data_IF_786671385263
#
_entry.id   IF_786671385263
#
_cell.length_a   1.000
_cell.length_b   1.000
_cell.length_c   1.000
_cell.angle_alpha   90.00
_cell.angle_beta   90.00
_cell.angle_gamma   90.00
#
_symmetry.space_group_name_H-M   'P 1'
#
loop_
_entity.id
_entity.type
_entity.pdbx_description
1 polymer ?
#
# COMPACT_ATOMS: atom_id res chain seq x y z
N UNK A 1 3.88 20.58 12.22
CA UNK A 1 3.53 19.07 12.65
C UNK A 1 3.62 18.56 11.76
N UNK A 2 4.18 17.15 12.74
CA UNK A 2 4.77 16.11 12.08
C UNK A 2 3.60 15.03 12.56
N UNK A 3 3.30 13.99 11.27
CA UNK A 3 2.79 12.66 11.62
C UNK A 3 3.64 11.25 11.12
N UNK A 4 3.51 10.41 11.98
CA UNK A 4 4.20 8.97 12.04
C UNK A 4 5.59 8.85 12.55
N UNK A 5 6.25 10.03 12.99
CA UNK A 5 7.93 10.01 14.01
C UNK A 5 7.68 11.15 14.21
N UNK A 6 8.68 10.83 15.44
CA UNK A 6 9.21 12.04 16.16
C UNK A 6 10.02 13.66 15.42
N UNK A 7 9.80 14.57 15.59
CA UNK A 7 10.19 16.17 15.06
C UNK A 7 11.70 15.93 15.43
N UNK A 8 12.27 15.35 16.21
CA UNK A 8 14.02 15.62 16.56
C UNK A 8 14.57 14.17 15.73
N UNK A 9 13.79 13.18 15.88
CA UNK A 9 14.12 11.98 14.36
C UNK A 9 14.21 12.66 13.21
N UNK A 10 12.69 13.10 12.72
CA UNK A 10 12.82 13.53 11.16
C UNK A 10 14.25 15.22 10.71
N UNK A 11 13.98 15.77 11.83
CA UNK A 11 15.67 16.57 12.03
C UNK A 11 16.98 16.25 11.51
N UNK A 12 17.51 14.59 12.03
CA UNK A 12 18.44 14.00 12.28
C UNK A 12 18.50 13.23 11.00
N UNK A 13 17.28 12.91 10.51
CA UNK A 13 17.33 11.71 9.02
C UNK A 13 17.24 13.18 7.62
N UNK A 14 17.16 13.97 8.05
CA UNK A 14 17.46 15.50 7.22
C UNK A 14 18.74 16.03 6.90
N UNK A 15 19.59 15.83 8.46
CA UNK A 15 20.75 16.39 7.93
C UNK A 15 21.23 15.30 7.88
N UNK A 16 21.29 14.18 7.95
CA UNK A 16 22.31 12.44 8.30
C UNK A 16 21.91 12.41 6.29
N UNK A 17 21.07 12.87 6.01
CA UNK A 17 20.55 12.21 4.66
C UNK A 17 20.07 10.69 4.98
N UNK A 18 19.76 10.66 5.91
CA UNK A 18 19.12 9.06 6.19
C UNK A 18 17.72 8.57 5.75
N UNK A 19 17.45 8.12 4.55
CA UNK A 19 16.41 7.80 4.08
C UNK A 19 15.44 6.53 4.82
N UNK A 20 15.96 6.10 5.85
CA UNK A 20 15.05 4.55 6.41
C UNK A 20 15.69 4.87 8.10
N UNK A 21 15.56 6.13 8.43
CA UNK A 21 15.75 5.92 10.40
C UNK A 21 14.89 5.56 11.03
N UNK A 22 14.34 4.25 11.06
CA UNK A 22 13.91 3.13 11.94
C UNK A 22 11.94 3.46 12.02
N UNK A 23 11.54 4.22 10.96
CA UNK A 23 9.87 4.41 11.38
C UNK A 23 9.38 3.68 10.42
N UNK A 24 7.99 3.77 10.07
CA UNK A 24 6.75 3.59 9.13
C UNK A 24 6.31 4.58 8.34
N UNK A 25 7.04 5.37 8.02
CA UNK A 25 7.13 7.20 7.34
C UNK A 25 6.61 7.81 8.30
N UNK A 26 6.76 8.66 7.75
CA UNK A 26 6.82 10.54 8.00
C UNK A 26 6.18 11.65 6.94
N UNK A 27 5.65 12.34 7.59
CA UNK A 27 5.28 13.59 6.62
C UNK A 27 4.71 14.84 7.76
N UNK A 28 5.10 15.86 6.99
CA UNK A 28 4.49 17.24 7.25
C UNK A 28 5.27 18.07 7.22
N UNK A 29 5.48 19.21 8.56
CA UNK A 29 5.74 20.64 8.28
C UNK A 29 6.57 20.92 9.62
N UNK A 30 8.40 21.08 9.83
CA UNK A 30 8.50 21.23 10.37
C UNK A 30 9.91 22.57 10.11
N UNK A 31 10.75 23.17 11.48
CA UNK A 31 11.95 23.98 11.30
C UNK A 31 12.83 23.06 10.76
N UNK A 32 13.67 22.84 9.53
CA UNK A 32 15.15 22.88 8.91
C UNK A 32 16.05 23.36 9.20
N UNK A 33 17.40 23.31 9.37
CA UNK A 33 18.46 24.49 8.99
C UNK A 33 17.53 25.84 9.54
N UNK A 34 17.16 26.30 10.43
CA UNK A 34 16.26 27.47 10.40
C UNK A 34 15.25 28.15 9.47
N UNK A 35 14.83 27.09 8.77
CA UNK A 35 13.43 27.60 7.40
C UNK A 35 12.16 26.56 7.47
N UNK A 36 11.02 27.05 7.82
CA UNK A 36 9.99 26.18 7.84
C UNK A 36 10.03 25.14 6.31
N UNK A 37 9.81 23.98 6.42
CA UNK A 37 9.82 22.70 5.71
C UNK A 37 8.57 21.77 5.70
N UNK A 38 8.31 21.49 4.51
CA UNK A 38 7.08 20.64 4.15
C UNK A 38 8.26 19.38 4.07
N UNK A 39 8.03 18.10 4.76
CA UNK A 39 8.97 16.65 4.56
C UNK A 39 7.64 15.28 4.31
N UNK A 40 8.90 14.74 3.49
CA UNK A 40 7.51 13.48 3.21
C UNK A 40 8.91 12.38 3.25
N UNK A 41 8.81 11.36 3.45
CA UNK A 41 9.39 10.36 3.53
C UNK A 41 9.78 9.39 2.27
N UNK A 42 10.95 8.62 2.44
CA UNK A 42 11.13 8.36 0.52
C UNK A 42 10.58 7.26 -0.35
N UNK A 43 9.45 6.83 0.29
CA UNK A 43 8.30 6.03 -0.04
C UNK A 43 7.31 6.98 0.01
N UNK A 44 6.57 7.90 0.29
CA UNK A 44 5.98 8.75 0.53
C UNK A 44 4.15 7.94 1.53
N UNK A 45 4.99 7.35 2.28
CA UNK A 45 4.04 6.38 3.29
C UNK A 45 2.38 7.67 3.59
N UNK A 46 3.34 8.54 4.34
CA UNK A 46 1.83 9.69 4.75
C UNK A 46 1.67 10.48 3.38
N UNK A 47 0.23 10.56 3.18
CA UNK A 47 0.42 12.00 2.34
C UNK A 47 0.63 13.08 2.95
N UNK A 48 1.17 13.84 2.04
CA UNK A 48 1.10 15.33 2.33
C UNK A 48 0.87 16.69 1.07
N UNK A 49 0.01 17.74 1.21
CA UNK A 49 -0.59 18.26 -0.21
C UNK A 49 0.03 19.54 0.14
N UNK A 50 0.72 20.39 -0.72
CA UNK A 50 0.55 21.53 -1.07
C UNK A 50 -0.41 22.36 -1.34
N UNK A 51 -1.04 23.45 -2.01
CA UNK A 51 -1.62 23.98 -2.58
C UNK A 51 -0.69 24.53 -3.83
N UNK A 52 -0.99 24.38 -5.05
CA UNK A 52 0.06 24.57 -6.16
C UNK A 52 0.30 25.52 -6.57
N UNK A 53 -0.37 27.00 -6.24
CA UNK A 53 -0.15 27.96 -6.47
C UNK A 53 0.27 28.94 -5.14
N UNK A 54 0.33 28.15 -4.31
CA UNK A 54 1.02 29.03 -2.99
C UNK A 54 2.34 30.10 -3.26
N UNK A 55 2.21 31.01 -2.70
CA UNK A 55 3.43 31.38 -2.65
C UNK A 55 4.57 30.95 -1.44
N UNK A 56 4.11 30.38 -0.62
CA UNK A 56 4.86 30.11 0.41
C UNK A 56 3.89 28.53 0.53
N UNK A 57 4.40 27.50 0.11
CA UNK A 57 3.42 26.38 0.24
C UNK A 57 3.83 25.76 2.02
N UNK A 58 4.46 26.46 2.97
CA UNK A 58 4.50 26.04 4.56
C UNK A 58 3.88 27.06 5.63
N UNK A 59 3.32 28.09 4.54
CA UNK A 59 2.47 28.65 5.46
C UNK A 59 0.51 27.55 5.88
N UNK A 60 0.81 28.10 7.06
CA UNK A 60 -0.40 27.88 7.42
C UNK A 60 -1.66 28.01 6.56
N UNK A 61 -2.36 26.70 6.08
CA UNK A 61 -3.47 26.71 5.25
C UNK A 61 -3.36 26.91 3.82
N UNK A 62 -1.43 26.11 3.68
CA UNK A 62 -0.93 26.27 2.17
C UNK A 62 -0.55 24.34 1.95
N UNK A 63 -1.10 24.25 2.82
CA UNK A 63 -0.60 22.49 2.83
C UNK A 63 -1.99 21.84 3.68
N UNK A 64 -2.06 20.73 3.92
CA UNK A 64 -2.66 19.23 4.62
C UNK A 64 -2.40 17.96 4.15
N UNK A 65 -2.63 17.41 5.56
CA UNK A 65 -2.31 15.70 5.02
C UNK A 65 -3.77 15.23 4.55
N UNK A 66 -4.96 16.07 3.86
CA UNK A 66 -6.30 15.62 3.75
C UNK A 66 -6.15 16.54 2.43
N UNK A 67 -6.21 16.22 1.40
CA UNK A 67 -6.15 16.91 0.00
C UNK A 67 -7.34 18.09 -0.46
N UNK A 68 -8.70 17.18 0.25
CA UNK A 68 -10.03 18.13 0.31
C UNK A 68 -10.42 19.30 1.28
N UNK A 69 -8.98 19.67 2.25
CA UNK A 69 -9.19 20.60 2.96
C UNK A 69 -8.70 22.24 2.03
N UNK A 70 -8.04 21.47 0.71
CA UNK A 70 -7.40 22.47 0.19
C UNK A 70 -8.09 23.19 -1.51
N UNK A 71 -7.45 24.24 -2.12
CA UNK A 71 -8.47 24.97 -3.71
C UNK A 71 -7.76 23.70 -4.29
N UNK A 72 -6.27 23.60 -4.91
CA UNK A 72 -6.00 22.87 -5.89
C UNK A 72 -4.54 22.19 -5.52
N UNK A 73 -5.09 21.20 -4.52
CA UNK A 73 -4.22 20.26 -3.65
C UNK A 73 -2.83 19.74 -4.91
N UNK A 74 -1.53 19.82 -4.73
CA UNK A 74 -0.48 18.77 -5.60
C UNK A 74 -0.02 18.31 -4.26
N UNK A 75 0.42 17.11 -4.41
CA UNK A 75 1.34 16.01 -3.49
C UNK A 75 2.45 16.72 -3.54
N UNK A 76 2.59 16.62 -2.43
CA UNK A 76 4.55 16.60 -2.10
C UNK A 76 5.43 15.57 -2.19
N UNK A 77 6.58 15.65 -3.36
CA UNK A 77 7.08 14.75 -3.60
C UNK A 77 7.86 13.75 -2.68
N UNK A 78 7.19 12.45 -2.25
CA UNK A 78 8.16 11.52 -1.56
C UNK A 78 9.52 11.32 -2.03
N UNK A 79 10.06 11.11 -0.71
CA UNK A 79 11.60 11.52 -0.55
C UNK A 79 12.35 13.17 -0.66
N UNK A 80 11.73 14.09 -0.41
CA UNK A 80 11.79 15.77 -0.35
C UNK A 80 11.60 16.45 0.78
N UNK A 81 12.31 17.58 0.61
CA UNK A 81 11.89 18.81 1.54
C UNK A 81 11.57 20.32 0.54
N UNK A 82 10.31 20.03 1.37
CA UNK A 82 9.94 21.25 0.39
C UNK A 82 9.81 22.53 0.93
N UNK A 83 10.36 23.84 0.67
CA UNK A 83 10.39 25.27 1.64
C UNK A 83 9.83 26.44 0.33
N UNK A 84 9.65 27.37 0.61
CA UNK A 84 9.02 28.66 0.25
C UNK A 84 9.74 28.65 -1.55
N UNK A 85 11.35 28.62 -1.75
CA UNK A 85 12.44 28.75 -2.65
C UNK A 85 12.56 27.23 -3.67
N UNK A 86 12.53 25.70 -2.90
CA UNK A 86 12.58 24.96 -3.72
C UNK A 86 12.22 23.74 -3.20
N UNK A 87 11.91 22.67 -4.20
CA UNK A 87 12.17 21.19 -3.65
C UNK A 87 13.27 20.47 -3.59
N UNK A 88 13.76 20.38 -3.01
CA UNK A 88 15.36 19.23 -2.49
C UNK A 88 15.15 17.68 -2.27
N UNK A 89 15.34 17.42 -3.25
CA UNK A 89 15.22 15.86 -3.49
C UNK A 89 16.32 15.10 -2.22
N UNK A 90 15.64 15.45 -1.25
CA UNK A 90 16.46 14.93 0.07
C UNK A 90 17.02 13.80 0.41
N UNK A 91 16.55 12.48 -0.49
CA UNK A 91 16.44 11.33 -0.10
C UNK A 91 16.14 9.90 -1.19
N UNK A 92 17.16 9.17 -1.42
CA UNK A 92 17.37 7.71 -2.50
C UNK A 92 17.67 6.98 -1.59
N UNK A 93 16.46 5.74 -2.28
CA UNK A 93 16.30 4.55 -1.84
C UNK A 93 17.99 3.93 -1.60
N UNK A 94 18.42 3.18 -0.13
CA UNK A 94 19.94 2.67 -0.28
C UNK A 94 20.14 1.41 -1.22
N UNK A 95 21.48 1.82 -1.41
CA UNK A 95 21.81 0.24 -2.51
C UNK A 95 22.55 -0.40 -1.75
N UNK A 96 22.56 -1.72 -1.73
CA UNK A 96 23.09 -2.93 -1.05
C UNK A 96 22.84 -4.38 -1.29
N UNK A 97 23.67 -4.86 -1.30
CA UNK A 97 23.16 -6.80 -1.63
C UNK A 97 23.73 -7.38 -0.21
N UNK A 98 22.75 -8.67 -0.53
CA UNK A 98 23.25 -9.68 0.46
C UNK A 98 23.40 -10.95 0.18
N UNK A 99 24.34 -11.69 0.52
CA UNK A 99 25.30 -12.48 0.21
C UNK A 99 24.87 -13.62 -0.11
N UNK A 100 24.07 -14.27 0.73
CA UNK A 100 23.37 -15.77 1.26
C UNK A 100 22.19 -16.06 1.32
N UNK A 101 21.86 -17.04 0.91
CA UNK A 101 20.32 -17.14 1.12
C UNK A 101 19.90 -16.85 2.50
N UNK A 102 20.40 -17.88 3.11
CA UNK A 102 20.03 -17.93 4.45
C UNK A 102 20.03 -17.26 5.51
N UNK A 103 21.03 -16.33 5.79
CA UNK A 103 21.04 -14.55 5.75
C UNK A 103 20.03 -14.00 5.20
N UNK A 104 19.71 -14.00 3.75
CA UNK A 104 18.70 -12.91 3.18
C UNK A 104 17.79 -13.55 4.01
N UNK A 105 17.09 -14.75 4.18
CA UNK A 105 16.11 -14.99 4.74
C UNK A 105 15.58 -14.47 6.47
N UNK A 106 16.86 -15.35 6.91
CA UNK A 106 16.84 -14.90 8.70
C UNK A 106 16.77 -13.44 8.57
N UNK A 107 17.14 -12.58 7.86
CA UNK A 107 16.81 -10.53 7.52
C UNK A 107 15.48 -10.60 7.67
N UNK A 108 15.13 -11.08 6.88
CA UNK A 108 13.73 -10.98 6.03
C UNK A 108 12.65 -10.85 7.30
N UNK A 109 13.23 -12.19 7.63
CA UNK A 109 12.29 -12.61 9.13
C UNK A 109 12.33 -11.46 10.22
N UNK A 110 13.59 -11.33 10.58
CA UNK A 110 13.52 -10.64 11.70
C UNK A 110 12.98 -9.31 11.60
N UNK A 111 12.95 -8.81 10.42
CA UNK A 111 12.53 -7.49 9.94
C UNK A 111 10.81 -7.77 10.04
N UNK A 112 10.49 -8.59 9.69
CA UNK A 112 8.33 -8.85 9.61
C UNK A 112 8.54 -8.61 10.99
N UNK A 113 9.07 -9.49 11.88
CA UNK A 113 8.89 -9.52 13.07
C UNK A 113 9.12 -8.61 14.05
N UNK A 114 10.18 -7.90 13.89
CA UNK A 114 9.99 -6.40 14.42
C UNK A 114 9.12 -5.39 14.25
N UNK A 115 8.91 -5.70 12.59
CA UNK A 115 7.69 -4.35 11.91
C UNK A 115 5.95 -4.61 12.63
N UNK A 116 5.91 -6.07 12.95
CA UNK A 116 4.91 -6.87 13.59
C UNK A 116 4.56 -6.45 15.33
N UNK A 117 5.70 -6.87 15.97
CA UNK A 117 5.69 -6.81 17.38
C UNK A 117 4.91 -5.38 17.96
N UNK A 118 5.48 -3.85 16.66
CA UNK A 118 5.55 -2.74 17.05
C UNK A 118 4.23 -2.55 16.56
N UNK A 119 3.00 -2.96 16.17
CA UNK A 119 1.82 -3.15 15.78
C UNK A 119 0.90 -3.70 16.91
N UNK A 120 -0.04 -2.23 17.63
CA UNK A 120 -0.74 -2.24 18.42
C UNK A 120 -2.03 -2.49 17.92
N UNK A 121 -2.29 -3.71 18.92
CA UNK A 121 -3.77 -4.88 17.75
C UNK A 121 -4.85 -4.30 18.88
N UNK A 122 -5.20 -3.47 19.93
CA UNK A 122 -6.31 -2.94 20.63
C UNK A 122 -7.27 -2.51 20.18
N UNK A 123 -6.97 -1.49 19.03
CA UNK A 123 -8.00 -1.42 18.00
C UNK A 123 -7.62 -1.15 16.07
N UNK A 124 -7.32 -2.65 16.34
CA UNK A 124 -6.86 -2.61 14.65
C UNK A 124 -7.67 -4.17 14.05
N UNK A 125 -8.18 -4.05 13.31
CA UNK A 125 -8.30 -5.23 12.09
C UNK A 125 -7.34 -5.62 11.34
N UNK A 126 -7.47 -6.62 10.34
CA UNK A 126 -6.51 -7.37 9.59
C UNK A 126 -7.36 -7.51 8.39
N UNK A 127 -7.06 -7.12 7.09
CA UNK A 127 -7.32 -6.98 5.86
C UNK A 127 -6.61 -8.50 5.45
N UNK A 128 -7.48 -9.48 5.20
CA UNK A 128 -7.39 -10.49 5.42
C UNK A 128 -7.95 -11.80 3.50
N UNK A 129 -6.59 -11.41 2.59
CA UNK A 129 -7.21 -12.21 1.55
C UNK A 129 -7.25 -13.43 1.87
N UNK A 130 -6.47 -13.84 2.32
CA UNK A 130 -5.77 -15.48 2.54
C UNK A 130 -4.67 -15.55 1.36
N UNK A 131 -4.14 -14.65 0.94
CA UNK A 131 -2.52 -14.93 0.22
C UNK A 131 -1.35 -14.64 1.16
N UNK A 132 -0.37 -14.65 1.08
CA UNK A 132 1.25 -14.93 2.06
C UNK A 132 1.30 -13.83 2.58
N UNK A 133 0.75 -12.75 2.14
CA UNK A 133 1.11 -11.30 2.64
C UNK A 133 0.14 -11.11 3.99
N UNK A 134 -1.09 -10.87 3.43
CA UNK A 134 -2.18 -11.23 4.37
C UNK A 134 -1.79 -11.99 5.61
N UNK A 135 -1.79 -13.40 5.38
CA UNK A 135 -1.90 -14.68 6.36
C UNK A 135 -0.67 -14.43 7.19
N UNK A 136 0.70 -13.80 6.29
CA UNK A 136 1.70 -13.80 7.50
C UNK A 136 1.67 -12.63 8.44
N UNK A 137 0.58 -11.23 8.13
CA UNK A 137 0.17 -10.79 9.03
C UNK A 137 -0.78 -11.29 9.94
N UNK A 138 -1.66 -12.03 9.52
CA UNK A 138 -2.99 -12.40 10.68
C UNK A 138 -2.22 -13.68 11.39
N UNK A 139 -1.43 -14.08 11.39
CA UNK A 139 -0.61 -15.29 12.20
C UNK A 139 0.51 -14.93 12.99
N UNK A 140 0.73 -13.03 12.98
CA UNK A 140 1.74 -12.65 14.03
C UNK A 140 0.78 -11.53 14.18
N UNK A 141 -0.54 -11.21 14.18
CA UNK A 141 -1.51 -10.07 14.82
C UNK A 141 -2.23 -10.83 15.72
N UNK A 142 -2.54 -10.68 16.82
CA UNK A 142 -3.46 -10.75 17.65
C UNK A 142 -4.90 -10.10 17.03
N UNK A 143 -5.78 -9.76 15.77
CA UNK A 143 -6.20 -9.12 15.58
C UNK A 143 -7.63 -9.85 14.73
N UNK A 144 -8.99 -9.18 14.66
CA UNK A 144 -10.05 -9.66 13.61
C UNK A 144 -9.87 -9.65 12.27
N UNK A 145 -10.14 -10.73 11.70
CA UNK A 145 -9.87 -11.09 10.33
C UNK A 145 -11.00 -10.52 9.45
N UNK A 146 -10.62 -9.91 8.34
CA UNK A 146 -11.13 -9.22 7.91
C UNK A 146 -10.96 -9.40 6.02
N UNK A 147 -12.38 -10.10 5.25
CA UNK A 147 -12.09 -10.64 4.19
C UNK A 147 -13.16 -9.30 3.23
N UNK A 148 -13.25 -8.77 2.02
CA UNK A 148 -14.30 -8.42 1.26
C UNK A 148 -14.45 -8.79 0.12
N UNK A 149 -15.60 -8.88 -0.66
CA UNK A 149 -15.73 -9.64 -2.00
C UNK A 149 -17.29 -9.85 -2.29
N UNK A 150 -17.44 -9.47 -3.51
CA UNK A 150 -18.65 -10.47 -4.22
C UNK A 150 -19.30 -11.77 -3.98
N UNK A 151 -19.94 -12.59 -3.69
CA UNK A 151 -20.23 -13.58 -3.24
C UNK A 151 -19.49 -14.76 -4.32
N UNK A 152 -18.92 -16.00 -3.92
CA UNK A 152 -18.60 -16.95 -5.05
C UNK A 152 -16.93 -16.00 -4.96
N UNK A 153 -16.59 -14.54 -4.65
CA UNK A 153 -15.49 -14.74 -5.33
C UNK A 153 -14.25 -15.30 -4.77
N UNK A 154 -13.08 -14.72 -5.23
CA UNK A 154 -11.88 -16.10 -5.56
C UNK A 154 -11.13 -15.80 -3.97
N UNK A 155 -11.00 -14.37 -3.70
CA UNK A 155 -10.39 -13.43 -2.33
C UNK A 155 -11.46 -14.15 -0.64
N UNK A 156 -12.92 -14.27 -1.18
CA UNK A 156 -13.49 -14.75 0.10
C UNK A 156 -13.28 -16.56 0.11
N UNK A 157 -13.20 -17.19 -1.17
CA UNK A 157 -13.04 -18.21 -1.04
C UNK A 157 -11.67 -19.06 -0.50
N UNK A 158 -10.70 -17.65 -0.58
CA UNK A 158 -8.78 -18.17 -0.09
C UNK A 158 -8.98 -17.69 1.22
N UNK A 159 -9.54 -16.65 1.70
CA UNK A 159 -9.38 -16.13 2.91
C UNK A 159 -10.10 -17.24 3.92
N UNK A 160 -11.48 -17.37 3.57
CA UNK A 160 -12.25 -19.07 4.37
C UNK A 160 -10.90 -20.11 4.90
N UNK A 161 -10.42 -20.62 3.24
CA UNK A 161 -9.41 -21.83 3.62
C UNK A 161 -8.58 -21.42 4.57
N UNK A 162 -8.09 -20.24 4.34
CA UNK A 162 -6.95 -19.80 5.25
C UNK A 162 -6.71 -19.73 6.84
N UNK A 163 -8.06 -18.92 6.71
CA UNK A 163 -8.77 -18.55 8.49
C UNK A 163 -8.78 -19.96 9.18
N UNK A 164 -9.25 -21.08 8.19
CA UNK A 164 -9.93 -22.24 8.60
C UNK A 164 -7.86 -23.08 9.48
N UNK A 165 -7.38 -23.24 8.48
CA UNK A 165 -5.93 -23.10 8.84
C UNK A 165 -5.20 -22.80 9.36
N UNK A 166 -5.37 -21.78 9.70
CA UNK A 166 -4.65 -20.81 11.11
C UNK A 166 -5.64 -20.80 12.28
N UNK A 167 -6.79 -21.41 12.00
CA UNK A 167 -7.43 -21.66 13.26
C UNK A 167 -8.31 -20.43 14.34
N UNK A 168 -8.41 -18.97 13.00
CA UNK A 168 -8.92 -18.14 13.13
C UNK A 168 -10.49 -17.51 12.20
N UNK A 169 -11.13 -17.27 13.39
CA UNK A 169 -12.49 -16.67 12.79
C UNK A 169 -12.03 -15.14 12.23
N UNK A 170 -12.98 -15.46 10.95
CA UNK A 170 -13.03 -14.57 9.81
C UNK A 170 -14.37 -13.92 9.40
N UNK A 171 -14.57 -12.79 9.32
CA UNK A 171 -15.57 -11.67 8.92
C UNK A 171 -15.53 -11.42 7.88
N UNK A 172 -16.55 -11.78 7.05
CA UNK A 172 -16.99 -11.89 5.47
C UNK A 172 -17.67 -10.68 4.88
N UNK A 173 -17.47 -9.30 5.09
CA UNK A 173 -18.24 -8.15 4.21
C UNK A 173 -18.30 -8.27 2.74
N UNK A 174 -19.52 -9.15 2.37
CA UNK A 174 -19.87 -9.41 0.89
C UNK A 174 -20.71 -7.73 0.06
N UNK A 175 -19.98 -7.77 -0.71
CA UNK A 175 -20.60 -6.94 -1.69
C UNK A 175 -21.60 -6.88 -2.58
N UNK A 176 -22.39 -5.77 -2.64
CA UNK A 176 -23.32 -5.72 -3.64
C UNK A 176 -22.74 -4.83 -4.67
N UNK A 177 -24.04 -4.74 -5.46
CA UNK A 177 -24.08 -3.57 -6.75
C UNK A 177 -24.56 -2.25 -6.29
N UNK A 178 -25.18 -2.21 -5.18
CA UNK A 178 -25.66 -0.72 -4.52
C UNK A 178 -24.15 -0.19 -3.49
N UNK A 179 -23.74 -0.95 -2.91
CA UNK A 179 -22.08 -0.70 -2.11
C UNK A 179 -21.18 -0.07 -3.20
N UNK A 180 -21.08 -0.63 -4.47
CA UNK A 180 -19.97 -0.47 -5.41
C UNK A 180 -20.42 1.10 -5.76
N UNK A 181 -22.08 1.39 -6.45
CA UNK A 181 -22.32 2.77 -6.43
C UNK A 181 -22.59 3.75 -5.51
N UNK A 182 -22.61 3.54 -4.42
CA UNK A 182 -22.70 4.38 -3.26
C UNK A 182 -20.87 4.62 -2.89
N UNK A 183 -20.24 3.69 -2.77
CA UNK A 183 -18.78 4.07 -2.60
C UNK A 183 -17.92 4.34 -3.78
N UNK A 184 -18.24 4.65 -4.84
CA UNK A 184 -17.36 5.54 -6.09
C UNK A 184 -17.22 6.83 -5.61
N UNK A 185 -18.20 7.76 -5.27
CA UNK A 185 -18.80 8.80 -5.36
C UNK A 185 -17.15 9.54 -4.07
N UNK A 186 -17.78 8.31 -2.91
CA UNK A 186 -16.98 8.56 -1.71
C UNK A 186 -15.44 8.78 -1.93
N UNK A 187 -14.66 7.49 -2.73
CA UNK A 187 -13.45 7.15 -3.23
C UNK A 187 -12.96 8.19 -3.84
N UNK A 188 -13.88 8.76 -4.76
CA UNK A 188 -14.12 9.71 -6.01
C UNK A 188 -13.44 11.20 -4.91
N UNK A 189 -14.19 11.45 -4.11
CA UNK A 189 -13.88 12.63 -3.33
C UNK A 189 -12.49 12.32 -2.13
N UNK A 190 -12.80 10.86 -1.43
CA UNK A 190 -11.41 11.12 -1.10
C UNK A 190 -10.12 11.45 -1.43
N UNK A 191 -10.02 10.07 -2.54
CA UNK A 191 -8.92 10.49 -3.12
C UNK A 191 -8.11 11.40 -4.32
N UNK A 192 -9.10 11.95 -4.67
CA UNK A 192 -9.35 13.05 -6.33
C UNK A 192 -8.96 11.93 -7.21
N UNK A 193 -9.30 10.57 -7.77
CA UNK A 193 -9.38 10.35 -8.65
C UNK A 193 -10.54 9.50 -9.16
N UNK A 194 -10.64 9.64 -10.51
CA UNK A 194 -11.16 9.32 -11.46
C UNK A 194 -11.46 7.70 -12.31
N UNK A 195 -10.14 7.64 -11.86
CA UNK A 195 -9.88 6.71 -13.20
C UNK A 195 -10.33 5.05 -12.69
N UNK A 196 -10.48 4.51 -13.78
CA UNK A 196 -11.16 3.33 -13.26
C UNK A 196 -10.48 2.11 -12.81
N UNK A 197 -9.12 1.73 -12.58
CA UNK A 197 -7.92 1.24 -12.15
C UNK A 197 -7.70 1.49 -10.66
N UNK A 198 -7.26 2.77 -10.46
CA UNK A 198 -7.97 3.15 -8.92
C UNK A 198 -8.90 3.16 -7.92
N UNK A 199 -9.90 3.52 -8.82
CA UNK A 199 -11.17 3.09 -8.10
C UNK A 199 -11.58 1.79 -7.76
N UNK A 200 -11.29 0.60 -8.80
CA UNK A 200 -11.71 -0.76 -8.72
C UNK A 200 -10.53 -1.27 -7.77
N UNK A 201 -9.37 -0.48 -7.24
CA UNK A 201 -8.43 -1.15 -6.59
C UNK A 201 -9.22 -0.55 -4.94
N UNK A 202 -9.08 0.90 -4.92
CA UNK A 202 -9.88 1.07 -3.77
C UNK A 202 -10.78 0.58 -3.30
N UNK A 203 -12.16 0.39 -3.99
CA UNK A 203 -13.45 0.08 -3.49
C UNK A 203 -13.07 -1.41 -2.55
N UNK A 204 -12.20 -2.34 -2.70
CA UNK A 204 -12.37 -3.51 -2.11
C UNK A 204 -12.03 -2.73 -0.47
N UNK A 205 -10.95 -1.98 -0.53
CA UNK A 205 -10.19 -1.41 0.92
C UNK A 205 -11.19 -0.89 1.66
N UNK A 206 -11.71 0.28 0.60
CA UNK A 206 -12.85 1.39 1.42
C UNK A 206 -13.97 0.75 1.82
N UNK A 207 -14.57 -0.44 1.23
CA UNK A 207 -15.91 -1.17 1.48
C UNK A 207 -15.45 -1.96 2.83
N UNK A 208 -13.78 -2.78 2.94
CA UNK A 208 -13.74 -3.21 4.22
C UNK A 208 -13.95 -2.38 4.90
N UNK A 209 -12.66 -1.34 5.08
CA UNK A 209 -12.56 -0.32 6.30
C UNK A 209 -13.51 0.34 6.48
N UNK A 210 -15.05 0.62 6.09
CA UNK A 210 -16.33 1.10 6.78
C UNK A 210 -16.88 -0.09 7.55
N UNK A 211 -16.62 -1.61 7.19
CA UNK A 211 -17.54 -2.56 7.82
C UNK A 211 -16.45 -2.29 9.54
N UNK A 212 -15.17 -2.43 9.09
CA UNK A 212 -13.90 -2.39 10.40
C UNK A 212 -14.45 -0.98 11.21
N UNK A 213 -14.53 0.19 10.54
CA UNK A 213 -15.01 1.40 11.45
C UNK A 213 -16.57 0.93 12.06
N UNK A 214 -17.42 0.19 11.25
CA UNK A 214 -18.70 0.28 12.21
C UNK A 214 -18.49 -0.62 12.70
N UNK A 215 -17.84 -1.50 12.97
CA UNK A 215 -17.40 -2.50 14.01
C UNK A 215 -16.59 -1.74 14.99
N UNK A 216 -16.09 -0.86 15.47
CA UNK A 216 -14.90 -0.40 16.12
C UNK A 216 -14.26 0.22 16.37
N UNK A 217 -13.44 -0.41 15.51
CA UNK A 217 -12.11 -0.22 15.22
C UNK A 217 -11.20 0.80 14.30
N UNK A 218 -10.46 1.59 14.91
CA UNK A 218 -9.76 2.55 14.40
C UNK A 218 -8.64 2.50 13.34
N UNK A 219 -7.86 1.06 12.81
CA UNK A 219 -7.26 0.80 12.51
C UNK A 219 -7.28 -0.30 11.35
N UNK A 220 -7.10 -0.60 9.90
CA UNK A 220 -6.82 -1.12 9.13
C UNK A 220 -5.68 -1.91 9.28
N UNK A 221 -4.99 -2.59 9.40
CA UNK A 221 -3.63 -3.50 8.54
C UNK A 221 -3.69 -4.34 7.86
N UNK A 222 -3.04 -3.54 6.79
CA UNK A 222 -2.62 -4.17 5.21
C UNK A 222 -1.47 -4.73 4.76
N UNK A 223 -1.57 -5.58 4.07
CA UNK A 223 -0.80 -6.00 3.01
C UNK A 223 0.10 -5.34 1.69
N UNK A 224 0.33 -4.18 1.87
CA UNK A 224 0.64 -3.32 0.98
C UNK A 224 2.25 -2.98 1.05
N UNK A 225 2.71 -3.06 0.00
CA UNK A 225 4.72 -2.94 -0.83
C UNK A 225 4.83 -4.05 -0.37
N UNK A 226 4.15 -5.50 -0.38
CA UNK A 226 4.67 -7.00 0.12
C UNK A 226 4.69 -6.74 -1.68
N UNK A 227 4.63 -7.17 -2.89
CA UNK A 227 4.31 -7.63 -4.03
C UNK A 227 5.50 -6.62 -4.80
N UNK A 228 5.98 -5.29 -4.47
CA UNK A 228 6.68 -4.39 -4.82
C UNK A 228 8.43 -4.80 -4.27
N UNK A 229 8.03 -4.59 -2.66
CA UNK A 229 9.35 -5.21 -1.81
C UNK A 229 10.13 -6.75 -2.43
N UNK A 230 9.20 -7.36 -2.97
CA UNK A 230 9.37 -9.25 -2.85
C UNK A 230 9.41 -9.65 -3.72
N UNK A 231 9.15 -8.54 -4.99
CA UNK A 231 8.80 -9.06 -6.81
C UNK A 231 7.77 -10.22 -7.02
N UNK A 232 6.35 -9.64 -6.04
CA UNK A 232 5.09 -10.44 -6.47
C UNK A 232 4.63 -10.35 -8.09
N UNK A 233 4.82 -9.21 -8.46
CA UNK A 233 4.15 -8.53 -9.76
C UNK A 233 5.05 -10.15 -10.74
N UNK A 234 4.08 -10.44 -12.06
CA UNK A 234 4.83 -11.23 -12.89
C UNK A 234 5.71 -10.46 -13.51
N UNK A 235 5.02 -9.36 -13.98
CA UNK A 235 6.44 -8.32 -14.21
C UNK A 235 7.53 -8.33 -14.14
N UNK A 236 7.47 -8.38 -12.83
CA UNK A 236 9.07 -8.48 -11.83
C UNK A 236 9.82 -9.48 -12.41
N UNK A 237 9.10 -10.67 -12.24
CA UNK A 237 9.66 -11.90 -12.36
C UNK A 237 9.81 -12.61 -13.89
N UNK A 238 9.32 -11.77 -14.92
CA UNK A 238 9.89 -11.86 -16.42
C UNK A 238 10.98 -10.91 -16.66
N UNK A 239 11.35 -10.16 -15.96
CA UNK A 239 12.20 -9.47 -16.26
C UNK A 239 13.48 -9.78 -16.97
N UNK A 240 14.42 -9.33 -18.29
CA UNK A 240 13.90 -8.12 -18.97
C UNK A 240 12.57 -8.72 -19.72
N UNK A 241 12.17 -9.55 -19.85
CA UNK A 241 10.95 -10.55 -21.01
C UNK A 241 10.00 -9.23 -21.33
N UNK A 242 9.27 -8.62 -20.12
CA UNK A 242 8.53 -8.19 -19.69
C UNK A 242 8.22 -6.82 -20.35
N UNK A 243 7.42 -6.55 -21.25
CA UNK A 243 7.48 -4.94 -22.35
C UNK A 243 6.48 -4.10 -21.03
N UNK A 244 6.26 -3.98 -19.59
CA UNK A 244 5.80 -3.42 -18.73
C UNK A 244 6.58 -2.96 -17.98
N UNK A 245 7.97 -3.15 -18.34
CA UNK A 245 8.94 -3.11 -17.60
C UNK A 245 10.73 -2.64 -18.35
N UNK A 246 11.14 -1.35 -17.92
CA UNK A 246 12.42 -1.13 -18.62
C UNK A 246 13.49 -1.71 -18.19
N UNK A 247 13.95 -2.23 -16.67
CA UNK A 247 14.80 -2.97 -16.22
C UNK A 247 14.84 -3.60 -16.96
N UNK A 248 16.62 -4.24 -16.90
CA UNK A 248 17.01 -5.31 -17.55
C UNK A 248 17.23 -6.53 -16.72
N UNK A 249 16.70 -6.40 -15.54
CA UNK A 249 17.15 -7.35 -14.09
C UNK A 249 15.78 -8.02 -13.67
N UNK A 250 15.85 -8.75 -12.44
CA UNK A 250 14.68 -8.85 -11.89
C UNK A 250 15.21 -7.32 -10.41
N UNK A 251 15.93 -7.15 -10.08
CA UNK A 251 16.06 -6.60 -9.06
C UNK A 251 16.10 -4.48 -9.66
N UNK A 252 16.39 -4.67 -11.09
CA UNK A 252 16.29 -3.35 -11.26
C UNK A 252 14.60 -2.85 -11.93
N UNK A 253 13.79 -4.02 -11.79
CA UNK A 253 12.49 -4.27 -12.02
C UNK A 253 11.80 -4.09 -10.73
N UNK A 254 12.04 -4.44 -9.91
CA UNK A 254 11.74 -3.88 -8.13
C UNK A 254 11.99 -2.75 -8.12
N UNK A 255 12.78 -2.39 -8.29
CA UNK A 255 13.64 -0.71 -7.93
C UNK A 255 12.47 0.29 -8.94
N UNK A 256 12.30 -0.30 -9.90
CA UNK A 256 11.23 0.56 -10.94
C UNK A 256 9.74 0.72 -10.60
N UNK A 257 9.09 -1.14 -9.79
CA UNK A 257 7.69 -1.06 -9.32
C UNK A 257 7.69 -0.15 -7.90
N UNK A 258 8.86 -0.25 -6.98
CA UNK A 258 9.01 0.77 -5.42
C UNK A 258 8.62 1.73 -6.07
N UNK A 259 9.12 2.55 -7.56
CA UNK A 259 9.08 3.88 -7.30
C UNK A 259 7.62 4.46 -7.73
N UNK A 260 6.83 3.37 -8.03
CA UNK A 260 5.10 3.85 -8.25
C UNK A 260 4.33 3.24 -6.60
N UNK A 261 4.90 3.29 -5.47
CA UNK A 261 4.44 2.76 -4.28
C UNK A 261 3.91 4.27 -4.11
N UNK A 262 4.64 5.59 -3.87
CA UNK A 262 4.00 7.14 -3.39
C UNK A 262 2.56 7.49 -4.02
N UNK A 263 2.44 6.71 -5.20
CA UNK A 263 0.98 7.06 -6.07
C UNK A 263 0.02 5.82 -5.71
N UNK A 264 0.68 4.97 -5.29
CA UNK A 264 -0.23 3.69 -4.95
C UNK A 264 -0.87 4.01 -3.09
N UNK A 265 -0.07 4.40 -2.46
CA UNK A 265 0.22 4.68 -1.04
C UNK A 265 -1.13 5.78 -0.72
N UNK A 266 -0.56 6.91 -1.40
CA UNK A 266 -1.34 8.08 -1.83
C UNK A 266 -2.86 7.46 -1.83
N UNK A 267 -3.53 6.73 -3.01
CA UNK A 267 -4.55 6.32 -3.07
C UNK A 267 -5.11 5.27 -1.97
N UNK A 268 -4.38 4.66 -1.60
CA UNK A 268 -4.82 3.45 -0.82
C UNK A 268 -5.45 4.01 1.17
N UNK A 269 -4.70 4.80 1.23
CA UNK A 269 -4.48 5.76 2.25
C UNK A 269 -5.31 6.88 2.44
N UNK A 270 -5.65 7.32 1.24
CA UNK A 270 -6.83 8.27 1.41
C UNK A 270 -8.19 7.83 1.27
N UNK A 271 -8.20 6.29 0.45
CA UNK A 271 -9.59 5.93 0.68
C UNK A 271 -9.77 5.00 2.09
N UNK A 272 -8.77 4.24 2.74
CA UNK A 272 -9.31 3.96 3.54
C UNK A 272 -9.73 5.30 4.75
N UNK A 273 -8.53 6.37 5.15
CA UNK A 273 -9.00 7.26 5.69
C UNK A 273 -10.41 8.19 5.54
N UNK A 274 -10.66 7.85 4.57
CA UNK A 274 -12.41 8.65 4.09
C UNK A 274 -13.22 7.12 4.34
N UNK A 275 -12.86 6.06 4.02
CA UNK A 275 -13.75 5.73 5.08
C UNK A 275 -13.62 5.23 6.73
N UNK A 276 -13.16 5.84 7.19
CA UNK A 276 -12.82 6.43 8.77
C UNK A 276 -11.82 5.30 9.31
N UNK A 277 -10.68 4.57 8.74
CA UNK A 277 -9.84 3.89 9.51
C UNK A 277 -8.59 4.49 8.85
N UNK A 278 -7.65 4.00 9.92
CA UNK A 278 -5.85 4.92 9.68
C UNK A 278 -5.18 2.88 9.39
N UNK A 279 -4.72 2.97 8.34
CA UNK A 279 -4.05 2.26 7.81
C UNK A 279 -2.93 2.21 8.75
N UNK A 280 -2.54 0.44 8.78
CA UNK A 280 -1.12 0.18 9.08
C UNK A 280 -0.60 -0.85 7.98
N UNK A 281 0.41 -0.38 7.79
CA UNK A 281 1.44 -1.13 6.77
C UNK A 281 2.54 -2.03 7.21
N UNK A 282 2.66 -2.89 7.97
CA UNK A 282 4.00 -3.57 8.61
C UNK A 282 5.28 -3.50 7.56
N UNK A 283 4.71 -4.20 6.21
CA UNK A 283 5.85 -4.67 5.57
C UNK A 283 6.86 -3.04 4.43
N UNK A 284 5.89 -2.47 5.31
CA UNK A 284 6.59 -0.62 4.41
C UNK A 284 7.50 -0.32 5.97
N UNK A 285 7.43 -0.86 6.90
CA UNK A 285 8.23 -0.26 7.74
C UNK A 285 9.82 -0.38 7.13
N UNK A 286 10.96 0.82 7.97
CA UNK A 286 12.00 1.03 7.30
C UNK A 286 12.97 -0.17 7.48
N UNK A 287 12.95 -0.90 8.21
CA UNK A 287 13.96 -2.22 8.34
C UNK A 287 13.27 -3.26 7.75
N UNK A 288 12.08 -3.32 6.87
CA UNK A 288 11.37 -4.60 6.12
C UNK A 288 12.33 -3.64 4.34
N UNK A 289 12.02 -2.71 4.09
CA UNK A 289 12.11 -1.94 3.18
C UNK A 289 13.46 -2.14 2.97
N UNK A 290 14.40 -1.82 4.32
CA UNK A 290 15.85 -1.73 3.86
C UNK A 290 16.43 -3.23 3.63
N UNK A 291 15.87 -4.68 4.29
CA UNK A 291 16.05 -5.34 3.85
C UNK A 291 16.03 -6.13 2.48
N UNK A 292 14.51 -5.53 1.90
CA UNK A 292 14.08 -6.05 0.68
C UNK A 292 15.14 -5.47 -0.20
N UNK A 293 15.47 -4.03 -0.35
CA UNK A 293 16.37 -3.57 -0.90
C UNK A 293 17.82 -4.13 -1.19
N UNK A 294 17.98 -4.65 -0.09
CA UNK A 294 19.10 -5.46 -0.36
C UNK A 294 18.97 -7.01 -0.56
N UNK A 295 18.14 -7.73 -1.14
CA UNK A 295 18.11 -8.94 -1.54
C UNK A 295 18.56 -8.51 -3.31
N UNK A 296 18.78 -9.89 -3.44
CA UNK A 296 19.25 -9.92 -5.51
C UNK A 296 17.87 -11.15 -5.84
N UNK A 297 18.15 -10.64 -7.21
CA UNK A 297 17.15 -11.37 -8.33
C UNK A 297 16.85 -12.60 -7.77
N UNK A 298 17.85 -13.35 -7.38
CA UNK A 298 17.44 -14.90 -7.38
C UNK A 298 17.08 -15.07 -5.55
N UNK A 299 16.71 -14.24 -4.92
CA UNK A 299 15.83 -14.14 -3.49
C UNK A 299 14.70 -13.28 -3.49
N UNK A 300 14.30 -12.69 -4.64
CA UNK A 300 13.02 -11.73 -5.31
C UNK A 300 12.23 -13.45 -5.84
N UNK A 301 12.91 -13.60 -7.36
CA UNK A 301 12.29 -14.93 -7.63
C UNK A 301 13.01 -15.83 -8.12
N UNK A 302 12.89 -17.11 -8.28
CA UNK A 302 13.06 -17.98 -8.04
C UNK A 302 12.92 -19.23 -9.15
N UNK A 303 13.26 -19.26 -9.91
CA UNK A 303 12.73 -20.50 -11.38
C UNK A 303 11.71 -19.70 -12.44
N UNK A 304 11.35 -20.11 -13.04
CA UNK A 304 10.15 -19.69 -13.61
C UNK A 304 9.10 -19.14 -13.26
N UNK A 305 8.59 -18.97 -12.00
CA UNK A 305 7.36 -18.82 -11.39
C UNK A 305 7.43 -18.65 -9.56
N UNK A 306 8.46 -19.23 -8.91
CA UNK A 306 8.11 -18.78 -7.81
C UNK A 306 9.09 -17.04 -7.05
N UNK A 307 7.99 -16.64 -7.13
CA UNK A 307 7.67 -15.40 -6.90
C UNK A 307 7.93 -15.03 -5.26
N UNK A 308 8.28 -13.85 -5.19
CA UNK A 308 8.46 -13.49 -3.17
C UNK A 308 9.36 -14.65 -2.55
N UNK A 309 10.46 -14.73 -3.19
CA UNK A 309 10.75 -16.16 -2.54
C UNK A 309 11.46 -16.04 -1.34
N UNK A 310 11.79 -14.88 -0.63
CA UNK A 310 12.49 -14.63 0.48
C UNK A 310 11.11 -14.47 1.71
N UNK A 311 10.27 -13.74 1.20
CA UNK A 311 9.44 -13.42 2.14
C UNK A 311 8.60 -14.84 2.47
N UNK A 312 8.69 -15.56 1.40
CA UNK A 312 7.82 -16.84 1.80
C UNK A 312 8.27 -17.76 2.53
N UNK A 313 9.96 -18.24 2.27
CA UNK A 313 10.68 -18.45 3.11
C UNK A 313 10.25 -18.21 4.62
N UNK A 314 10.52 -16.93 4.93
CA UNK A 314 10.29 -15.82 5.92
C UNK A 314 9.21 -16.49 6.33
N UNK A 315 8.26 -16.55 5.94
CA UNK A 315 7.27 -16.53 6.32
C UNK A 315 6.55 -18.02 6.57
N UNK A 316 7.35 -18.94 6.05
CA UNK A 316 7.40 -20.38 6.52
C UNK A 316 7.41 -20.84 8.35
N UNK A 317 7.85 -19.52 8.51
CA UNK A 317 8.23 -20.08 10.41
C UNK A 317 6.42 -19.64 10.96
N UNK A 318 5.87 -19.17 10.36
CA UNK A 318 4.26 -18.79 11.25
C UNK A 318 3.37 -19.46 10.20
N UNK A 319 3.29 -19.61 8.73
CA UNK A 319 2.42 -20.24 8.27
C UNK A 319 2.63 -22.24 8.10
N UNK A 320 1.42 -22.37 7.78
CA UNK A 320 1.37 -23.81 7.06
C UNK A 320 1.91 -23.39 5.38
N UNK A 321 2.38 -24.29 5.15
CA UNK A 321 3.56 -24.83 3.67
C UNK A 321 2.31 -24.43 2.83
N UNK A 322 1.11 -25.17 3.22
CA UNK A 322 -0.02 -24.49 1.69
C UNK A 322 -0.23 -23.22 1.46
N UNK A 323 -0.16 -22.24 2.35
CA UNK A 323 -0.48 -20.94 2.35
C UNK A 323 0.38 -20.14 1.93
N UNK A 324 1.64 -20.55 2.56
CA UNK A 324 3.29 -19.97 2.33
C UNK A 324 3.96 -19.95 0.73
N UNK A 325 2.89 -20.96 0.03
CA UNK A 325 3.40 -21.30 -1.08
C UNK A 325 2.07 -20.84 -1.89
N UNK A 326 0.74 -20.29 -1.69
CA UNK A 326 -0.14 -20.13 -2.64
C UNK A 326 0.12 -18.73 -3.46
N UNK A 327 -0.52 -18.96 -4.66
CA UNK A 327 -0.71 -18.11 -5.46
C UNK A 327 -1.66 -17.30 -5.32
N UNK A 328 -2.22 -15.70 -5.66
CA UNK A 328 -2.90 -14.93 -5.43
C UNK A 328 -3.38 -13.91 -6.44
N UNK A 329 -4.55 -13.70 -7.21
CA UNK A 329 -4.40 -12.57 -8.02
C UNK A 329 -4.94 -11.17 -7.39
N UNK A 330 -4.65 -9.88 -7.85
CA UNK A 330 -4.99 -8.95 -7.22
C UNK A 330 -5.99 -8.51 -6.72
N UNK A 331 -6.34 -7.19 -5.62
CA UNK A 331 -7.17 -7.52 -4.86
C UNK A 331 -8.67 -7.12 -5.79
N UNK A 332 -8.56 -6.42 -6.89
CA UNK A 332 -9.78 -5.63 -7.52
C UNK A 332 -10.28 -6.75 -8.86
N UNK A 333 -9.58 -8.08 -8.97
CA UNK A 333 -9.86 -9.17 -9.36
C UNK A 333 -10.32 -10.22 -8.42
N UNK A 334 -9.51 -10.38 -7.56
CA UNK A 334 -9.87 -11.47 -6.37
C UNK A 334 -11.03 -11.03 -6.08
N UNK A 335 -11.62 -9.74 -5.80
CA UNK A 335 -12.91 -9.87 -4.97
C UNK A 335 -13.82 -9.74 -6.00
N UNK A 336 -13.80 -9.72 -7.37
CA UNK A 336 -14.41 -9.47 -8.23
C UNK A 336 -15.07 -7.89 -8.70
N UNK A 337 -14.28 -6.96 -7.55
CA UNK A 337 -14.67 -5.47 -7.87
C UNK A 337 -14.97 -4.62 -8.89
N UNK A 338 -13.57 -5.27 -10.31
CA UNK A 338 -13.18 -4.90 -11.76
C UNK A 338 -14.14 -5.45 -11.87
N UNK A 339 -14.53 -6.58 -12.06
CA UNK A 339 -15.75 -7.54 -12.76
C UNK A 339 -17.42 -6.45 -13.17
N UNK A 340 -17.75 -6.61 -11.72
CA UNK A 340 -18.59 -5.97 -11.47
C UNK A 340 -19.15 -4.63 -11.62
N UNK A 341 -18.07 -3.08 -11.55
CA UNK A 341 -18.36 -2.47 -11.72
C UNK A 341 -18.09 -2.05 -13.60
N UNK A 342 -17.30 -3.04 -14.27
CA UNK A 342 -17.50 -3.53 -15.68
C UNK A 342 -18.60 -3.76 -15.82
N UNK A 343 -19.56 -4.70 -15.07
CA UNK A 343 -20.73 -5.34 -15.59
C UNK A 343 -21.93 -3.70 -15.40
N UNK A 344 -21.91 -2.91 -14.39
CA UNK A 344 -22.83 -1.74 -14.29
C UNK A 344 -22.55 -0.82 -15.24
N UNK A 345 -21.09 -0.75 -15.44
CA UNK A 345 -20.87 0.47 -16.71
C UNK A 345 -21.63 0.09 -18.09
N UNK A 346 -21.49 -1.66 -18.03
CA UNK A 346 -22.29 -1.96 -19.45
C UNK A 346 -23.43 -1.63 -19.77
N UNK A 347 -24.29 -2.07 -17.99
CA UNK A 347 -25.75 -1.94 -17.83
C UNK A 347 -25.86 -0.18 -18.36
N UNK A 348 -25.36 0.49 -17.58
CA UNK A 348 -26.04 1.77 -17.52
C UNK A 348 -25.36 2.64 -19.64
N UNK A 349 -25.43 1.87 -20.18
CA UNK A 349 -24.98 2.02 -21.50
C UNK A 349 -23.39 2.54 -21.82
N UNK A 350 -22.61 2.49 -21.04
CA UNK A 350 -21.22 2.26 -21.26
C UNK A 350 -20.82 1.06 -21.52
N UNK A 351 -20.65 1.10 -22.96
CA UNK A 351 -20.15 -0.43 -23.85
C UNK A 351 -18.47 -0.35 -23.71
N UNK A 352 -18.30 -1.28 -23.67
CA UNK A 352 -16.55 -1.64 -24.32
C UNK A 352 -16.12 -1.06 -25.56
N UNK A 353 -17.01 -0.72 -26.54
CA UNK A 353 -16.46 -0.09 -27.75
C UNK A 353 -16.21 1.52 -27.26
N UNK A 354 -16.73 2.08 -26.19
CA UNK A 354 -16.20 3.23 -26.05
C UNK A 354 -15.08 2.90 -25.37
N UNK A 355 -14.21 4.10 -25.77
CA UNK A 355 -12.64 4.73 -25.10
C UNK A 355 -12.82 4.66 -23.65
N UNK A 356 -12.25 3.77 -22.72
CA UNK A 356 -12.24 3.93 -21.42
C UNK A 356 -13.47 4.01 -20.88
N UNK A 357 -14.54 3.46 -20.93
CA UNK A 357 -15.85 3.13 -20.94
C UNK A 357 -16.01 2.84 -19.18
N UNK A 358 -15.23 2.51 -18.37
CA UNK A 358 -15.42 2.52 -17.37
C UNK A 358 -14.99 3.75 -16.40
N UNK A 359 -14.25 3.73 -16.83
CA UNK A 359 -13.75 5.54 -16.31
C UNK A 359 -14.85 6.21 -16.21
N UNK A 360 -15.48 6.49 -17.85
CA UNK A 360 -16.48 7.57 -17.99
C UNK A 360 -17.67 7.17 -17.05
N UNK A 361 -17.69 5.77 -16.98
CA UNK A 361 -19.02 5.19 -15.79
C UNK A 361 -18.77 5.26 -14.18
N UNK A 362 -17.79 5.82 -13.98
CA UNK A 362 -17.54 6.53 -12.73
C UNK A 362 -17.49 7.55 -12.43
N UNK A 363 -16.64 8.15 -13.46
CA UNK A 363 -17.55 10.12 -13.95
C UNK A 363 -18.79 10.44 -13.93
N UNK A 364 -19.77 9.51 -14.54
CA UNK A 364 -20.78 9.97 -14.51
C UNK A 364 -21.79 9.84 -13.29
N UNK A 365 -21.02 9.09 -12.29
CA UNK A 365 -21.78 8.62 -10.45
C UNK A 365 -21.28 10.12 -9.86
N UNK A 366 -20.47 11.07 -10.12
CA UNK A 366 -19.86 12.50 -9.32
C UNK A 366 -21.10 13.52 -9.69
#
# INVERSE_FOLDING_TARGET
>A
MIRGADASLVRRAIRDRDSLPGTRGFAGRLSAEGRPTLVRDVLGRVPLFAERGAADPTADGAWAFDPTTLGDPVSVPAGHCRTADEDDARWTLPEGDRSDDDTAVAAVRRAIRTATDAVDTASTAVAFSGGVDSALLAARLDAPLYVAGFEGSHDIAAARSAAAALDRELTVVEFTHDDLVSAVPRIARATGRTNAMDVQIALPLFLTAERVAADGYDRLVVGQGADELFGGYAKVANAPDDHRIEADTVRGAQREVIATLPEQLERDVLALRGAGVEPVAPLLSDGVVETALGLVGEQLVRGEDERKWALRRAASEWLPEEIARRDKKAVQYGTYAARELDRLARRDGFKRRMDDHVTKYVESLL
#
